data_IF_879539229346
#
_entry.id   IF_879539229346
#
_cell.length_a   1.000
_cell.length_b   1.000
_cell.length_c   1.000
_cell.angle_alpha   90.00
_cell.angle_beta   90.00
_cell.angle_gamma   90.00
#
_symmetry.space_group_name_H-M   'P 1'
#
loop_
_entity.id
_entity.type
_entity.pdbx_description
1 polymer ?
#
# COMPACT_ATOMS: atom_id res chain seq x y z
N UNK A 1 1.66 -11.38 -9.45
CA UNK A 1 2.39 -9.78 -8.61
C UNK A 1 2.93 -9.57 -7.60
N UNK A 2 3.67 -9.29 -7.15
CA UNK A 2 4.17 -9.33 -5.31
C UNK A 2 3.68 -8.20 -5.41
N UNK A 3 2.85 -8.23 -4.04
CA UNK A 3 2.65 -6.99 -3.59
C UNK A 3 3.46 -6.17 -2.35
N UNK A 4 3.63 -5.53 -2.34
CA UNK A 4 4.65 -5.34 -1.39
C UNK A 4 3.85 -3.64 -0.70
N UNK A 5 3.73 -4.08 1.07
CA UNK A 5 3.21 -3.03 1.65
C UNK A 5 4.67 -2.67 2.77
N UNK A 6 4.91 -1.14 3.16
CA UNK A 6 5.71 -0.46 3.50
C UNK A 6 5.20 0.38 4.58
N UNK A 7 5.41 0.63 6.17
CA UNK A 7 5.25 1.98 6.71
C UNK A 7 6.16 2.66 6.04
N UNK A 8 6.05 4.05 5.43
CA UNK A 8 6.83 5.17 5.88
C UNK A 8 6.61 6.20 6.79
N UNK A 9 7.74 7.17 7.00
CA UNK A 9 7.70 8.48 7.49
C UNK A 9 7.05 9.33 6.77
N UNK A 10 5.90 9.70 7.72
CA UNK A 10 4.59 10.13 7.05
C UNK A 10 5.21 12.07 6.72
N UNK A 11 5.95 12.19 7.97
CA UNK A 11 6.06 13.73 7.91
C UNK A 11 7.19 14.07 6.49
N UNK A 12 8.51 13.01 6.17
CA UNK A 12 8.90 13.07 5.54
C UNK A 12 8.46 13.21 4.01
N UNK A 13 7.20 12.49 3.86
CA UNK A 13 6.96 12.13 2.56
C UNK A 13 5.74 13.26 2.14
N UNK A 14 5.36 13.83 3.52
CA UNK A 14 4.37 15.03 2.98
C UNK A 14 5.43 16.61 3.03
N UNK A 15 6.32 16.17 3.48
CA UNK A 15 7.50 17.62 3.81
C UNK A 15 7.88 17.65 2.50
N UNK A 16 8.44 16.53 2.00
CA UNK A 16 9.81 16.77 0.61
C UNK A 16 9.49 15.87 0.08
N UNK A 17 8.55 14.36 -0.03
CA UNK A 17 8.39 13.90 -1.35
C UNK A 17 7.17 14.34 -2.22
N UNK A 18 6.03 14.58 -1.70
CA UNK A 18 5.14 15.55 -2.17
C UNK A 18 5.19 16.74 -2.68
N UNK A 19 5.97 17.51 -2.32
CA UNK A 19 6.12 18.53 -2.80
C UNK A 19 7.04 18.79 -4.23
N UNK A 20 7.71 17.69 -3.74
CA UNK A 20 9.02 17.42 -4.85
C UNK A 20 8.30 17.04 -6.52
N UNK A 21 7.43 15.95 -5.91
CA UNK A 21 7.16 15.14 -7.20
C UNK A 21 6.10 15.96 -7.95
N UNK A 22 5.35 16.78 -6.82
CA UNK A 22 4.20 18.28 -7.57
C UNK A 22 5.26 19.27 -8.48
N UNK A 23 6.27 19.87 -7.76
CA UNK A 23 7.32 20.59 -8.69
C UNK A 23 7.70 20.06 -9.66
N UNK A 24 8.27 18.97 -10.03
CA UNK A 24 9.08 18.12 -11.08
C UNK A 24 8.39 18.08 -12.02
N UNK A 25 7.23 17.81 -12.26
CA UNK A 25 5.68 18.19 -13.17
C UNK A 25 6.02 19.59 -14.41
N UNK A 26 6.56 20.90 -13.38
CA UNK A 26 6.77 21.56 -14.25
C UNK A 26 8.18 22.48 -14.27
N UNK A 27 8.81 22.02 -13.24
CA UNK A 27 10.32 22.10 -13.35
C UNK A 27 10.96 20.96 -12.52
N UNK A 28 11.61 20.41 -13.07
CA UNK A 28 12.55 18.93 -12.68
C UNK A 28 13.80 19.58 -11.86
N UNK A 29 14.70 20.40 -12.67
CA UNK A 29 15.42 20.97 -11.88
C UNK A 29 15.76 21.61 -10.63
N UNK A 30 14.49 22.63 -10.34
CA UNK A 30 14.19 23.13 -9.20
C UNK A 30 13.79 22.69 -8.23
N UNK A 31 12.89 21.10 -8.65
CA UNK A 31 12.58 20.30 -7.87
C UNK A 31 13.85 19.71 -7.41
N UNK A 32 14.52 18.62 -8.16
CA UNK A 32 15.68 18.13 -7.67
C UNK A 32 16.99 18.94 -6.77
N UNK A 33 17.00 20.66 -6.99
CA UNK A 33 17.59 21.46 -6.79
C UNK A 33 16.84 21.43 -4.95
N UNK A 34 15.35 21.60 -4.79
CA UNK A 34 15.38 21.89 -3.78
C UNK A 34 15.35 20.48 -2.93
N UNK A 35 15.09 18.83 -3.03
CA UNK A 35 15.20 18.33 -2.42
C UNK A 35 16.69 18.44 -2.24
N UNK A 36 17.55 17.95 -2.78
CA UNK A 36 19.00 17.54 -2.40
C UNK A 36 19.39 18.24 -1.19
N UNK A 37 18.99 19.88 -1.31
CA UNK A 37 19.33 20.68 -0.17
C UNK A 37 18.96 20.36 1.06
N UNK A 38 18.11 19.19 1.35
CA UNK A 38 17.04 19.12 2.45
C UNK A 38 17.53 17.51 2.73
N UNK A 39 18.37 16.81 1.90
CA UNK A 39 18.70 15.47 1.34
C UNK A 39 20.27 15.26 2.78
N UNK A 40 20.78 14.68 3.62
CA UNK A 40 22.32 14.19 4.21
C UNK A 40 22.49 12.79 3.85
N UNK A 41 21.28 12.16 2.87
CA UNK A 41 21.43 10.93 2.32
C UNK A 41 22.64 10.77 1.01
N UNK A 42 24.01 10.66 1.18
CA UNK A 42 24.82 11.02 0.03
C UNK A 42 24.58 9.72 -1.37
N UNK A 43 23.94 9.31 -1.38
CA UNK A 43 23.56 8.54 -2.88
C UNK A 43 22.00 9.46 -3.37
N UNK A 44 21.09 9.26 -2.27
CA UNK A 44 20.27 10.12 -2.90
C UNK A 44 20.54 11.28 -3.81
N UNK A 45 21.76 12.14 -3.20
CA UNK A 45 22.34 13.74 -3.55
C UNK A 45 23.14 13.43 -4.68
N UNK A 46 23.74 12.08 -4.98
CA UNK A 46 24.42 12.07 -6.08
C UNK A 46 23.33 11.66 -7.38
N UNK A 47 22.23 11.27 -7.10
CA UNK A 47 21.41 10.82 -7.79
C UNK A 47 20.63 11.76 -8.47
N UNK A 48 20.53 12.73 -7.68
CA UNK A 48 19.74 14.51 -7.63
C UNK A 48 20.85 15.02 -8.51
N UNK A 49 22.23 14.77 -8.31
CA UNK A 49 23.41 15.83 -9.43
C UNK A 49 23.44 15.17 -10.53
N UNK A 50 23.40 13.97 -10.51
CA UNK A 50 23.08 12.66 -11.58
C UNK A 50 22.09 13.81 -12.56
N UNK A 51 21.11 13.76 -12.48
CA UNK A 51 20.18 14.00 -12.75
C UNK A 51 19.62 15.86 -13.73
N UNK A 52 20.72 16.16 -12.60
CA UNK A 52 20.61 17.82 -12.71
C UNK A 52 22.05 18.13 -13.96
N UNK A 53 22.82 17.19 -14.01
CA UNK A 53 23.95 17.21 -14.72
C UNK A 53 23.25 17.29 -16.42
N UNK A 54 22.27 16.18 -16.32
CA UNK A 54 21.72 15.71 -17.76
C UNK A 54 20.25 16.20 -18.12
N UNK A 55 20.32 17.08 -17.19
CA UNK A 55 18.42 17.58 -17.64
C UNK A 55 18.36 18.46 -18.83
N UNK A 56 17.41 18.49 -19.66
CA UNK A 56 17.32 19.08 -20.59
C UNK A 56 16.38 20.41 -20.68
N UNK A 57 15.66 20.41 -19.57
CA UNK A 57 14.73 21.53 -19.74
C UNK A 57 13.67 21.01 -19.11
N UNK A 58 12.13 21.57 -18.39
CA UNK A 58 11.15 21.45 -18.39
C UNK A 58 10.53 20.76 -17.02
N UNK A 59 10.02 19.78 -17.42
CA UNK A 59 9.55 18.93 -15.93
C UNK A 59 9.63 17.68 -16.62
N UNK A 60 9.35 16.39 -16.30
CA UNK A 60 9.71 15.15 -15.95
C UNK A 60 10.16 14.64 -17.48
N UNK A 61 9.42 14.98 -18.22
CA UNK A 61 10.35 15.11 -20.07
C UNK A 61 11.70 15.35 -20.62
N UNK A 62 12.28 16.06 -19.45
CA UNK A 62 13.66 16.66 -19.16
C UNK A 62 14.80 15.79 -18.31
N UNK A 63 14.80 14.65 -18.25
CA UNK A 63 15.18 13.73 -17.38
C UNK A 63 15.40 12.61 -17.64
N UNK A 64 16.40 11.88 -17.20
CA UNK A 64 16.73 10.46 -17.84
C UNK A 64 15.92 9.50 -16.98
N UNK A 65 15.05 8.72 -17.41
CA UNK A 65 14.23 8.12 -16.87
C UNK A 65 14.60 7.01 -15.93
N UNK A 66 16.07 6.12 -15.97
CA UNK A 66 16.36 5.04 -15.19
C UNK A 66 17.29 5.64 -13.58
N UNK A 67 17.96 7.16 -14.21
CA UNK A 67 18.36 7.68 -12.64
C UNK A 67 16.70 8.37 -12.01
N UNK A 68 16.37 8.52 -12.81
CA UNK A 68 14.67 9.21 -12.29
C UNK A 68 13.80 8.18 -11.40
N UNK A 69 13.58 6.88 -11.95
CA UNK A 69 13.05 6.08 -10.92
C UNK A 69 14.24 5.14 -9.76
N UNK A 70 15.02 5.49 -9.77
CA UNK A 70 15.94 4.92 -9.02
C UNK A 70 16.20 5.93 -7.74
N UNK A 71 15.77 7.36 -8.07
CA UNK A 71 15.62 8.45 -7.25
C UNK A 71 14.21 8.47 -6.50
N UNK A 72 13.22 7.90 -7.23
CA UNK A 72 12.13 7.81 -6.80
C UNK A 72 11.41 6.56 -5.73
N UNK A 73 12.31 5.90 -6.49
CA UNK A 73 12.26 4.37 -5.27
C UNK A 73 13.02 4.59 -4.21
N UNK A 74 14.41 5.04 -4.36
CA UNK A 74 15.12 5.88 -2.73
C UNK A 74 14.26 6.56 -2.18
N UNK A 75 13.47 7.78 -2.58
CA UNK A 75 12.42 8.51 -1.82
C UNK A 75 11.53 8.00 -1.62
N UNK A 76 10.74 7.32 -2.18
CA UNK A 76 9.40 6.37 -1.60
C UNK A 76 9.64 5.34 -0.73
N UNK A 77 10.63 4.39 -0.55
CA UNK A 77 10.85 3.40 -0.18
C UNK A 77 11.71 3.10 0.70
N UNK A 78 12.21 3.81 0.95
CA UNK A 78 13.49 3.76 2.26
C UNK A 78 12.79 4.65 3.49
N UNK A 79 13.52 4.11 4.62
CA UNK A 79 13.08 4.95 6.34
C UNK A 79 13.86 6.09 5.84
N UNK A 80 13.20 6.58 6.13
CA UNK A 80 14.18 8.17 6.28
C UNK A 80 13.84 9.03 7.98
N UNK A 81 14.92 9.75 8.37
CA UNK A 81 15.29 10.55 9.56
C UNK A 81 15.46 11.56 9.63
N UNK A 82 15.11 12.42 10.28
CA UNK A 82 15.37 13.78 10.51
C UNK A 82 16.47 13.61 11.67
N UNK A 83 17.89 14.29 10.77
CA UNK A 83 19.67 14.76 11.33
C UNK A 83 19.66 16.06 11.46
N UNK A 84 20.82 16.08 11.98
CA UNK A 84 20.91 17.59 12.27
C UNK A 84 21.58 18.25 10.90
N UNK A 85 21.87 17.45 10.17
CA UNK A 85 21.98 18.64 8.82
C UNK A 85 21.47 18.23 8.07
N UNK A 86 19.84 17.67 7.71
CA UNK A 86 18.63 17.34 6.85
C UNK A 86 18.14 15.14 6.82
N UNK A 87 17.61 15.26 5.95
CA UNK A 87 16.96 13.80 6.43
C UNK A 87 17.83 12.57 5.83
N UNK A 88 17.95 11.72 6.44
CA UNK A 88 19.00 10.44 6.10
C UNK A 88 18.19 9.52 6.35
N UNK A 89 19.37 7.99 5.93
CA UNK A 89 18.18 6.95 5.40
C UNK A 89 18.51 6.05 6.67
N UNK A 90 17.48 6.17 7.76
CA UNK A 90 17.88 5.21 9.05
C UNK A 90 17.58 3.81 8.86
N UNK A 91 17.49 2.94 7.80
CA UNK A 91 17.50 1.60 7.41
C UNK A 91 16.72 1.16 6.65
N UNK A 92 16.62 0.05 6.37
CA UNK A 92 15.36 -0.95 5.50
C UNK A 92 14.23 -1.36 6.55
N UNK A 93 13.13 -0.95 6.41
CA UNK A 93 11.94 -1.83 7.11
C UNK A 93 11.38 -2.91 6.23
N UNK A 94 11.28 -3.86 6.97
CA UNK A 94 10.78 -5.22 6.54
C UNK A 94 9.31 -4.93 6.70
N UNK A 95 8.58 -4.72 5.74
CA UNK A 95 7.15 -4.72 5.27
C UNK A 95 6.09 -5.93 4.48
N UNK A 96 4.73 -5.96 4.74
CA UNK A 96 4.85 -7.21 4.01
C UNK A 96 5.37 -7.47 2.61
N UNK A 97 5.09 -8.56 2.17
CA UNK A 97 5.48 -8.88 0.89
C UNK A 97 4.71 -10.58 0.27
N UNK A 98 3.88 -10.19 -0.85
CA UNK A 98 3.12 -11.40 -0.83
C UNK A 98 2.31 -11.60 -2.01
N UNK A 99 1.43 -12.10 -2.50
CA UNK A 99 0.75 -12.43 -4.40
C UNK A 99 -0.38 -11.52 -4.35
N UNK A 100 -0.59 -10.52 -4.98
CA UNK A 100 -1.49 -9.19 -4.87
C UNK A 100 -2.70 -9.61 -5.25
N UNK A 101 -3.00 -10.66 -5.70
CA UNK A 101 -4.06 -11.12 -6.23
C UNK A 101 -5.30 -11.80 -4.74
N UNK A 102 -4.14 -12.59 -4.09
CA UNK A 102 -4.48 -13.13 -2.55
C UNK A 102 -4.54 -12.03 -1.34
N UNK A 103 -3.83 -10.89 -1.45
CA UNK A 103 -4.06 -10.19 -0.36
C UNK A 103 -5.23 -9.17 -1.32
N UNK A 104 -5.36 -9.12 -2.14
CA UNK A 104 -6.46 -7.77 -2.84
C UNK A 104 -7.80 -8.95 -2.16
N UNK A 105 -7.79 -9.90 -2.66
CA UNK A 105 -9.11 -10.81 -2.25
C UNK A 105 -9.14 -10.92 -1.06
N UNK A 106 -8.46 -10.85 0.50
CA UNK A 106 -8.40 -10.63 1.53
C UNK A 106 -9.14 -9.15 1.90
N UNK A 107 -8.63 -8.33 1.47
CA UNK A 107 -8.42 -7.41 1.72
C UNK A 107 -10.20 -6.96 1.39
N UNK A 108 -10.45 -7.42 0.40
CA UNK A 108 -11.66 -6.98 -0.04
C UNK A 108 -12.99 -7.58 0.52
N UNK A 109 -12.63 -8.78 1.02
CA UNK A 109 -13.42 -9.45 2.31
C UNK A 109 -13.86 -8.65 3.31
N UNK A 110 -12.78 -7.99 3.76
CA UNK A 110 -12.85 -7.45 5.08
C UNK A 110 -13.63 -6.12 4.49
N UNK A 111 -13.47 -5.24 4.06
CA UNK A 111 -13.61 -4.07 3.37
C UNK A 111 -15.17 -3.85 2.95
N UNK A 112 -15.15 -4.77 1.70
CA UNK A 112 -16.71 -4.67 1.05
C UNK A 112 -17.88 -5.89 1.72
N UNK A 113 -19.24 -5.61 2.12
CA UNK A 113 -19.63 -6.73 2.78
C UNK A 113 -20.50 -7.51 1.45
N UNK A 114 -20.65 -7.11 0.68
CA UNK A 114 -21.04 -7.46 -0.91
C UNK A 114 -20.15 -8.38 -1.60
N UNK A 115 -18.70 -8.55 -0.94
CA UNK A 115 -17.90 -9.45 -1.99
C UNK A 115 -17.98 -10.61 -2.04
N UNK A 116 -18.62 -11.32 -2.90
CA UNK A 116 -18.32 -12.60 -3.17
C UNK A 116 -17.45 -14.21 -2.90
N UNK A 117 -16.71 -13.90 -2.07
CA UNK A 117 -16.07 -14.68 -1.35
C UNK A 117 -15.91 -15.74 -1.53
N UNK A 118 -16.88 -16.91 -1.24
CA UNK A 118 -17.24 -17.79 -1.31
C UNK A 118 -17.76 -18.14 -2.75
N UNK A 119 -17.74 -17.22 -4.00
CA UNK A 119 -17.67 -17.75 -5.27
C UNK A 119 -16.43 -17.84 -6.09
N UNK A 120 -15.61 -18.12 -6.18
CA UNK A 120 -14.11 -18.16 -6.88
C UNK A 120 -14.61 -17.57 -8.26
N UNK A 121 -14.99 -17.68 -9.18
CA UNK A 121 -15.42 -16.81 -10.31
C UNK A 121 -15.78 -15.85 -10.31
N UNK A 122 -16.91 -15.62 -9.52
CA UNK A 122 -17.63 -14.04 -9.20
C UNK A 122 -16.53 -13.36 -8.42
N UNK A 123 -15.69 -14.06 -7.28
CA UNK A 123 -14.40 -12.97 -6.93
C UNK A 123 -13.48 -12.91 -7.87
N UNK A 124 -12.89 -13.46 -8.26
CA UNK A 124 -12.19 -13.29 -9.58
C UNK A 124 -12.37 -12.17 -10.20
N UNK A 125 -13.55 -12.29 -10.63
CA UNK A 125 -14.12 -11.31 -12.03
C UNK A 125 -14.22 -9.53 -11.35
N UNK A 126 -14.92 -9.95 -9.73
CA UNK A 126 -14.94 -8.36 -9.24
C UNK A 126 -12.92 -7.83 -8.83
N UNK A 127 -11.85 -8.80 -8.50
CA UNK A 127 -10.71 -8.91 -8.49
C UNK A 127 -10.27 -8.16 -10.15
N UNK A 128 -10.82 -8.67 -11.03
CA UNK A 128 -10.00 -8.15 -12.22
C UNK A 128 -10.73 -6.79 -12.49
N UNK A 129 -12.02 -6.64 -12.32
CA UNK A 129 -13.04 -4.89 -12.30
C UNK A 129 -12.11 -4.38 -11.19
N UNK A 130 -11.50 -4.34 -9.98
CA UNK A 130 -11.01 -4.03 -9.18
C UNK A 130 -9.55 -3.31 -9.61
N UNK A 131 -8.91 -4.36 -10.73
CA UNK A 131 -7.38 -4.42 -11.12
C UNK A 131 -7.35 -3.08 -12.07
N UNK A 132 -8.36 -2.96 -13.19
CA UNK A 132 -8.64 -2.21 -14.20
C UNK A 132 -9.59 -0.21 -13.48
N UNK A 133 -10.01 -0.48 -12.39
CA UNK A 133 -10.39 0.29 -11.78
C UNK A 133 -10.71 0.52 -10.56
N UNK A 134 -9.93 0.88 -9.97
CA UNK A 134 -9.73 0.60 -8.11
C UNK A 134 -10.74 1.32 -7.51
N UNK A 135 -12.03 0.92 -6.41
CA UNK A 135 -12.59 1.31 -6.04
C UNK A 135 -12.20 2.59 -4.66
N UNK A 136 -12.75 3.42 -4.92
CA UNK A 136 -12.08 4.46 -3.37
C UNK A 136 -13.24 4.28 -2.54
N UNK A 137 -12.87 4.70 -0.85
CA UNK A 137 -13.48 4.05 0.25
C UNK A 137 -13.26 2.71 0.38
N UNK A 138 -12.73 2.06 0.40
CA UNK A 138 -12.70 0.54 0.39
C UNK A 138 -10.79 0.06 0.78
N UNK A 139 -10.55 1.21 2.02
CA UNK A 139 -8.90 1.22 2.95
C UNK A 139 -8.19 0.53 2.48
N UNK A 140 -7.85 -0.70 3.34
CA UNK A 140 -6.74 -1.65 3.16
C UNK A 140 -6.46 -2.06 0.67
N UNK A 141 -7.90 -2.01 0.66
CA UNK A 141 -7.92 -2.56 -1.03
C UNK A 141 -7.91 -1.86 -1.55
N UNK A 142 -8.40 -0.08 -1.50
CA UNK A 142 -8.00 0.63 -2.04
C UNK A 142 -6.64 1.02 -2.20
N UNK A 143 -6.15 0.88 -1.15
CA UNK A 143 -4.96 1.23 -1.18
C UNK A 143 -4.34 -0.21 -2.19
N UNK A 144 -4.21 -1.11 -1.58
CA UNK A 144 -3.79 -2.36 -2.49
C UNK A 144 -4.15 -2.02 -3.94
N UNK A 145 -4.98 -1.67 -4.47
CA UNK A 145 -5.94 -2.06 -6.01
C UNK A 145 -4.65 -0.39 -6.22
N UNK A 146 -3.93 0.18 -5.73
CA UNK A 146 -3.76 1.84 -6.07
C UNK A 146 -4.34 2.56 -6.00
N UNK A 147 -5.56 3.11 -6.05
CA UNK A 147 -6.08 3.86 -5.49
C UNK A 147 -5.29 5.23 -4.75
N UNK A 148 -5.03 6.45 -4.97
CA UNK A 148 -4.86 7.57 -4.69
C UNK A 148 -5.53 8.17 -3.85
N UNK A 149 -5.98 8.31 -2.40
CA UNK A 149 -6.44 8.64 -1.07
C UNK A 149 -5.21 9.37 0.38
N UNK A 150 -5.41 10.81 -0.12
CA UNK A 150 -5.97 11.78 -0.70
C UNK A 150 -5.92 11.93 -2.03
N UNK A 151 -6.24 12.83 -3.25
CA UNK A 151 -5.80 12.58 -4.38
C UNK A 151 -4.69 13.71 -4.65
N UNK A 152 -4.04 12.93 -5.41
CA UNK A 152 -2.27 13.66 -5.47
C UNK A 152 -2.43 14.88 -6.72
N UNK A 153 -1.46 16.29 -6.67
CA UNK A 153 -1.62 16.81 -7.39
C UNK A 153 -0.92 16.80 -8.90
N UNK A 154 -0.52 15.43 -9.03
CA UNK A 154 0.46 14.85 -9.92
C UNK A 154 0.24 14.18 -10.59
N UNK A 155 0.13 13.63 -11.81
CA UNK A 155 -0.14 12.14 -12.37
C UNK A 155 0.88 11.07 -11.77
N UNK A 156 0.30 10.58 -10.81
CA UNK A 156 1.25 9.44 -10.24
C UNK A 156 1.65 7.87 -11.57
N UNK A 157 0.95 7.93 -12.14
CA UNK A 157 0.92 7.15 -13.07
C UNK A 157 2.66 7.64 -14.26
N UNK A 158 2.68 8.89 -14.04
CA UNK A 158 3.51 9.59 -14.77
C UNK A 158 4.98 9.41 -14.02
N UNK A 159 4.86 9.25 -12.49
CA UNK A 159 5.99 9.64 -11.68
C UNK A 159 6.55 7.91 -11.58
N UNK A 160 5.89 7.29 -11.17
CA UNK A 160 5.86 5.72 -10.36
C UNK A 160 5.36 4.57 -11.70
N UNK A 161 5.15 4.48 -13.00
CA UNK A 161 5.17 3.43 -13.58
C UNK A 161 5.84 2.51 -13.61
N UNK A 162 5.76 1.51 -13.02
CA UNK A 162 7.12 0.65 -13.09
C UNK A 162 6.64 -0.48 -14.46
N UNK A 163 5.13 -0.58 -14.22
CA UNK A 163 4.90 -1.90 -14.89
C UNK A 163 2.89 -1.45 -16.06
N UNK A 164 2.95 0.21 -16.25
CA UNK A 164 1.75 0.61 -16.87
C UNK A 164 0.03 0.09 -16.47
N UNK A 165 0.35 0.37 -15.48
CA UNK A 165 -1.10 0.23 -14.56
C UNK A 165 -0.98 1.68 -13.89
N UNK A 166 -2.17 2.33 -14.85
CA UNK A 166 -2.28 3.79 -14.27
C UNK A 166 -3.56 4.73 -14.63
N UNK A 167 -4.26 5.67 -14.02
CA UNK A 167 -4.97 6.49 -14.84
C UNK A 167 -5.14 8.00 -13.85
N UNK A 168 -5.04 8.62 -14.39
CA UNK A 168 -4.97 10.13 -13.59
C UNK A 168 -5.74 11.13 -14.40
N UNK A 169 -7.50 11.49 -13.78
CA UNK A 169 -8.58 12.18 -14.11
C UNK A 169 -8.95 13.11 -13.14
N UNK A 170 -8.09 14.24 -13.60
CA UNK A 170 -8.83 15.32 -12.19
C UNK A 170 -9.66 16.06 -11.78
N UNK A 171 -10.50 15.90 -13.26
CA UNK A 171 -12.00 16.39 -13.08
C UNK A 171 -13.26 15.82 -12.53
N UNK A 172 -12.31 13.97 -12.20
CA UNK A 172 -13.50 13.18 -11.54
C UNK A 172 -12.62 13.21 -9.64
N UNK A 173 -11.46 13.46 -9.40
CA UNK A 173 -10.36 13.42 -8.85
C UNK A 173 -10.05 12.22 -8.03
N UNK A 174 -9.58 11.29 -9.82
CA UNK A 174 -9.48 10.10 -9.72
C UNK A 174 -8.15 9.44 -10.31
N UNK A 175 -6.96 8.93 -9.35
CA UNK A 175 -6.08 8.71 -9.41
C UNK A 175 -5.27 7.05 -8.88
N UNK A 176 -5.00 6.78 -9.75
CA UNK A 176 -4.38 4.97 -9.56
C UNK A 176 -3.11 5.03 -10.10
N UNK A 177 -2.42 4.10 -9.71
CA UNK A 177 -1.20 3.36 -10.17
C UNK A 177 -0.40 2.36 -9.48
N UNK A 178 0.55 1.99 -10.14
CA UNK A 178 1.17 0.28 -9.21
C UNK A 178 1.50 0.58 -8.19
N UNK A 179 1.49 2.44 -7.78
CA UNK A 179 2.05 2.53 -6.60
C UNK A 179 1.13 3.50 -5.53
N UNK A 180 0.42 3.39 -4.62
CA UNK A 180 -0.17 4.42 -3.64
C UNK A 180 0.17 4.20 -2.28
N UNK A 181 -0.09 5.52 -1.57
CA UNK A 181 0.20 6.05 -0.36
C UNK A 181 -1.17 6.34 0.31
N UNK A 182 -0.78 6.39 1.81
CA UNK A 182 -1.90 6.52 2.78
C UNK A 182 -1.22 7.09 3.84
N UNK A 183 -1.72 8.25 4.41
CA UNK A 183 -0.79 9.59 5.70
C UNK A 183 -1.13 8.22 7.00
N UNK A 184 -0.57 8.79 7.66
CA UNK A 184 -0.39 8.21 8.83
C UNK A 184 -2.13 8.20 9.94
N UNK A 185 -2.72 9.49 9.40
CA UNK A 185 -3.94 9.61 10.12
C UNK A 185 -5.23 9.21 9.70
N UNK A 186 -5.16 8.28 7.88
CA UNK A 186 -6.05 7.71 7.46
C UNK A 186 -5.70 6.17 8.12
N UNK A 187 -4.53 5.80 7.62
CA UNK A 187 -3.87 4.62 8.48
C UNK A 187 -4.52 4.68 10.09
N UNK A 188 -4.54 5.33 10.82
CA UNK A 188 -5.33 5.27 12.12
C UNK A 188 -6.34 5.06 12.12
N UNK A 189 -7.07 5.83 11.34
CA UNK A 189 -8.65 5.98 11.26
C UNK A 189 -9.11 4.05 10.62
N UNK A 190 -8.56 3.90 9.83
CA UNK A 190 -8.58 2.16 9.52
C UNK A 190 -8.38 0.81 10.73
N UNK A 191 -7.72 1.18 11.48
CA UNK A 191 -7.17 0.97 12.44
C UNK A 191 -8.58 1.03 13.71
N UNK A 192 -8.79 1.72 14.16
CA UNK A 192 -9.79 1.73 14.87
C UNK A 192 -11.35 1.44 14.48
N UNK A 193 -11.51 1.19 13.11
CA UNK A 193 -12.45 0.93 12.36
C UNK A 193 -12.42 -0.76 11.60
N UNK A 194 -10.78 -1.16 12.40
CA UNK A 194 -10.71 -2.80 11.42
C UNK A 194 -11.45 -4.05 12.70
N UNK A 195 -11.70 -3.61 13.76
CA UNK A 195 -12.06 -4.59 14.74
C UNK A 195 -13.41 -4.60 14.07
N UNK A 196 -14.41 -3.77 14.02
CA UNK A 196 -15.92 -4.15 13.14
C UNK A 196 -16.09 -4.66 12.13
N UNK A 197 -14.99 -4.59 11.11
CA UNK A 197 -14.99 -4.84 10.04
C UNK A 197 -14.43 -6.75 10.37
N UNK A 198 -14.12 -7.08 10.90
CA UNK A 198 -12.98 -8.49 11.55
C UNK A 198 -14.10 -9.33 12.16
N UNK A 199 -14.85 -8.43 13.07
CA UNK A 199 -16.13 -9.07 14.11
C UNK A 199 -17.44 -9.43 12.70
N UNK A 200 -17.46 -8.40 11.73
CA UNK A 200 -18.54 -7.93 10.40
C UNK A 200 -18.51 -9.48 9.49
N UNK A 201 -17.23 -9.73 9.52
CA UNK A 201 -16.37 -10.69 8.58
C UNK A 201 -16.88 -12.07 9.09
N UNK A 202 -16.24 -12.32 10.32
CA UNK A 202 -16.74 -13.35 11.00
C UNK A 202 -18.01 -13.76 11.02
N UNK A 203 -19.12 -13.11 11.48
CA UNK A 203 -20.27 -12.94 11.18
C UNK A 203 -20.93 -13.36 10.10
N UNK A 204 -20.29 -12.96 8.95
CA UNK A 204 -20.95 -13.60 7.57
C UNK A 204 -20.26 -15.07 7.49
N UNK A 205 -18.79 -15.28 7.90
CA UNK A 205 -18.88 -16.79 7.73
C UNK A 205 -19.69 -17.68 8.75
N UNK A 206 -19.61 -17.23 10.02
CA UNK A 206 -20.90 -17.80 11.00
C UNK A 206 -22.79 -18.15 9.79
N UNK A 207 -22.91 -17.31 9.57
CA UNK A 207 -24.13 -17.36 8.48
C UNK A 207 -23.97 -18.29 7.10
N UNK A 208 -22.73 -18.11 6.73
CA UNK A 208 -23.05 -18.85 5.34
C UNK A 208 -22.66 -20.60 5.96
N UNK A 209 -21.79 -20.92 7.34
CA UNK A 209 -21.56 -22.10 7.31
C UNK A 209 -22.55 -22.68 8.20
N UNK A 210 -23.58 -22.00 8.33
CA UNK A 210 -24.82 -22.47 9.42
C UNK A 210 -25.28 -23.99 8.83
N UNK A 211 -25.68 -24.80 9.25
CA UNK A 211 -25.45 -24.74 11.07
C UNK A 211 -24.35 -24.99 11.87
N UNK A 212 -23.24 -25.56 11.09
CA UNK A 212 -21.51 -25.90 11.60
C UNK A 212 -21.85 -24.75 12.60
N UNK A 213 -21.08 -25.02 13.60
CA UNK A 213 -20.95 -23.85 14.90
C UNK A 213 -19.06 -24.38 14.80
N UNK A 214 -18.45 -22.97 14.70
CA UNK A 214 -16.96 -22.66 15.08
C UNK A 214 -16.51 -21.87 15.85
N UNK A 215 -15.88 -23.08 16.96
CA UNK A 215 -15.24 -22.54 18.42
C UNK A 215 -14.37 -21.48 18.65
N UNK A 216 -13.81 -22.16 17.20
CA UNK A 216 -12.23 -20.79 16.89
C UNK A 216 -12.54 -19.93 16.64
N UNK A 217 -13.25 -19.54 16.61
CA UNK A 217 -13.90 -17.88 16.01
C UNK A 217 -13.33 -16.54 17.00
N UNK A 218 -13.12 -16.99 18.07
CA UNK A 218 -12.67 -16.04 19.19
C UNK A 218 -11.11 -15.96 18.88
N UNK A 219 -10.99 -16.78 19.30
CA UNK A 219 -9.19 -17.24 18.39
C UNK A 219 -8.77 -16.88 17.55
N UNK A 220 -9.45 -17.03 16.32
CA UNK A 220 -9.40 -16.13 15.04
C UNK A 220 -9.41 -14.50 14.89
N UNK A 221 -9.98 -14.21 15.90
CA UNK A 221 -10.19 -12.78 15.84
C UNK A 221 -9.05 -11.96 16.68
N UNK A 222 -8.95 -12.86 17.52
CA UNK A 222 -7.95 -12.45 18.72
C UNK A 222 -6.41 -12.70 17.95
N UNK A 223 -5.73 -13.53 17.09
CA UNK A 223 -4.82 -13.61 16.02
C UNK A 223 -5.16 -12.47 15.28
N UNK A 224 -5.79 -11.86 15.09
CA UNK A 224 -6.46 -10.78 13.60
C UNK A 224 -5.91 -9.62 14.17
N UNK A 225 -6.57 -9.48 15.84
CA UNK A 225 -6.17 -7.90 16.23
C UNK A 225 -5.21 -8.13 17.10
N UNK A 226 -4.17 -8.87 16.97
CA UNK A 226 -2.93 -9.13 17.44
C UNK A 226 -2.87 -9.25 18.73
N UNK A 227 -3.94 -9.55 19.44
CA UNK A 227 -3.91 -10.20 20.67
C UNK A 227 -3.05 -11.21 21.06
N UNK A 228 -2.95 -12.54 20.43
CA UNK A 228 -2.27 -13.31 20.12
C UNK A 228 -1.20 -13.66 18.83
N UNK A 229 0.00 -14.08 19.59
CA UNK A 229 1.03 -14.03 17.94
C UNK A 229 0.81 -14.76 16.83
N UNK A 230 -0.13 -16.45 17.09
CA UNK A 230 -0.07 -17.51 16.65
C UNK A 230 -1.67 -17.38 16.07
N UNK A 231 -1.52 -18.34 14.84
CA UNK A 231 -3.10 -18.49 14.24
C UNK A 231 -3.91 -19.59 15.00
N UNK A 232 -4.84 -19.93 15.31
CA UNK A 232 -5.24 -20.43 15.94
C UNK A 232 -4.87 -21.92 15.57
N UNK A 233 -5.01 -23.09 15.94
CA UNK A 233 -5.01 -24.80 15.04
C UNK A 233 -6.77 -25.24 14.78
N UNK A 234 -6.96 -25.12 13.85
CA UNK A 234 -8.46 -25.49 13.49
C UNK A 234 -8.63 -26.96 13.69
N UNK A 235 -9.79 -27.10 14.34
CA UNK A 235 -10.06 -28.32 14.34
C UNK A 235 -10.29 -29.33 13.46
N UNK A 236 -11.64 -28.77 12.35
CA UNK A 236 -11.84 -29.35 11.34
C UNK A 236 -12.43 -27.97 10.30
N UNK A 237 -12.04 -28.04 9.28
CA UNK A 237 -12.17 -27.13 7.78
C UNK A 237 -13.14 -26.07 8.43
N UNK A 238 -12.25 -24.61 8.61
CA UNK A 238 -13.48 -23.84 7.92
C UNK A 238 -13.90 -24.06 6.83
N UNK A 239 -15.11 -24.91 6.40
CA UNK A 239 -15.35 -25.77 5.34
C UNK A 239 -16.42 -24.92 4.60
N UNK A 240 -16.02 -24.15 4.08
CA UNK A 240 -16.56 -22.78 2.99
C UNK A 240 -15.50 -22.08 2.33
N UNK A 241 -13.97 -22.28 2.47
CA UNK A 241 -13.29 -21.65 1.71
C UNK A 241 -12.05 -22.98 1.25
N UNK A 242 -12.94 -24.13 1.51
CA UNK A 242 -11.87 -25.34 1.21
C UNK A 242 -10.58 -25.11 2.15
N UNK A 243 -8.93 -25.69 1.36
CA UNK A 243 -7.62 -26.06 1.81
C UNK A 243 -6.92 -24.86 2.04
N UNK A 244 -8.06 -23.79 1.35
CA UNK A 244 -7.05 -22.38 2.14
C UNK A 244 -7.15 -21.72 3.18
N UNK A 245 -7.98 -22.11 3.74
CA UNK A 245 -8.79 -21.82 5.26
C UNK A 245 -7.49 -20.75 6.17
N UNK A 246 -6.80 -21.53 6.44
CA UNK A 246 -5.27 -21.76 7.16
C UNK A 246 -4.75 -20.53 6.86
N UNK A 247 -4.64 -20.52 5.06
CA UNK A 247 -3.68 -20.06 4.79
C UNK A 247 -4.20 -18.44 4.64
N UNK A 248 -5.57 -18.51 4.49
CA UNK A 248 -6.22 -17.00 4.61
C UNK A 248 -6.14 -16.52 5.92
N UNK A 249 -6.56 -17.25 7.08
CA UNK A 249 -6.41 -16.80 8.32
C UNK A 249 -4.87 -16.19 8.94
N UNK A 250 -3.80 -16.99 8.17
CA UNK A 250 -2.40 -16.71 8.33
C UNK A 250 -2.23 -14.73 7.80
N UNK A 251 -2.23 -15.33 6.50
CA UNK A 251 -2.09 -14.04 5.56
C UNK A 251 -2.80 -12.71 5.81
N UNK A 252 -4.28 -12.45 6.32
CA UNK A 252 -4.97 -11.50 7.01
C UNK A 252 -4.28 -11.27 8.05
N UNK A 253 -3.72 -11.83 9.26
CA UNK A 253 -2.80 -11.90 10.34
C UNK A 253 -2.03 -11.10 10.02
N UNK A 254 -1.51 -11.05 9.38
CA UNK A 254 0.12 -10.37 8.63
C UNK A 254 -0.40 -9.17 8.02
N UNK A 255 -1.53 -9.13 7.01
CA UNK A 255 -2.27 -8.05 6.96
C UNK A 255 -2.81 -6.82 7.69
N UNK A 256 -3.30 -7.54 8.67
CA UNK A 256 -3.55 -6.69 9.49
C UNK A 256 -2.70 -5.85 10.94
N UNK A 257 -1.46 -7.14 10.62
CA UNK A 257 -0.89 -6.52 11.95
C UNK A 257 0.24 -5.01 10.79
N UNK A 258 0.36 -5.12 9.66
CA UNK A 258 1.02 -4.16 8.94
C UNK A 258 0.15 -2.41 9.39
N UNK A 259 -1.44 -3.13 9.37
CA UNK A 259 -2.26 -1.75 9.49
C UNK A 259 -2.03 -1.45 10.98
N UNK A 260 -1.84 -2.30 11.62
CA UNK A 260 -1.76 -2.23 13.51
C UNK A 260 -0.61 -1.40 13.92
N UNK A 261 0.32 -1.64 12.96
CA UNK A 261 1.78 -1.17 13.66
C UNK A 261 2.35 -0.16 12.92
N UNK A 262 1.94 0.19 11.56
CA UNK A 262 1.91 1.69 10.99
C UNK A 262 0.86 2.84 12.19
N UNK A 263 -0.28 2.37 12.37
CA UNK A 263 -1.28 2.99 13.04
C UNK A 263 -0.64 3.29 14.60
N UNK A 264 -0.01 2.04 15.01
CA UNK A 264 0.76 2.22 16.46
C UNK A 264 1.98 3.53 16.28
N UNK A 265 2.89 3.54 15.59
CA UNK A 265 3.53 4.60 15.12
C UNK A 265 3.66 5.65 14.64
N UNK A 266 2.56 5.88 13.90
CA UNK A 266 1.95 6.92 13.34
C UNK A 266 2.56 7.22 12.29
N UNK A 267 3.12 6.47 11.01
CA UNK A 267 3.77 6.25 9.79
C UNK A 267 2.38 5.92 8.96
N UNK A 268 2.90 6.90 8.00
CA UNK A 268 1.75 6.23 6.66
C UNK A 268 2.00 5.20 5.69
N UNK A 269 1.48 4.55 5.31
CA UNK A 269 1.85 3.67 4.91
C UNK A 269 2.11 3.29 3.17
N UNK A 270 2.43 2.67 1.98
CA UNK A 270 2.74 2.52 1.27
C UNK A 270 2.56 1.48 0.52
N UNK A 271 1.85 1.16 -0.96
CA UNK A 271 1.47 -0.29 -1.93
C UNK A 271 2.28 0.02 -3.07
N UNK A 272 3.08 -1.14 -3.63
CA UNK A 272 3.37 -0.83 -4.34
C UNK A 272 3.28 -2.36 -5.13
N UNK A 273 3.35 -2.38 -6.32
CA UNK A 273 3.19 -3.57 -7.10
C UNK A 273 4.27 -4.21 -8.25
N UNK A 274 4.86 -5.20 -7.56
CA UNK A 274 5.95 -5.47 -8.56
C UNK A 274 5.64 -6.82 -9.36
N UNK A 275 6.07 -7.07 -10.64
CA UNK A 275 6.26 -7.55 -11.29
C UNK A 275 7.50 -8.96 -10.63
N UNK A 276 6.57 -9.87 -10.35
CA UNK A 276 7.81 -11.32 -10.22
C UNK A 276 9.06 -10.98 -11.11
N UNK A 277 9.96 -10.97 -10.43
CA UNK A 277 11.61 -11.17 -11.38
C UNK A 277 11.50 -11.96 -12.38
N UNK A 278 11.64 -11.96 -13.52
CA UNK A 278 11.64 -13.44 -14.62
C UNK A 278 12.97 -13.55 -13.99
#
# INVERSE_FOLDING_TARGET
MELVLRPVNDRFFHEQVLPFLTLAMSDSARALQSLRSQLADEEARLLCERLLSSHVGGGLGGVEQEPWAELVDRVAFRQWGSGPVGWEVVGQRVGYAGDWDDALHLALMVEDPTYPYADARAAHGRRDGFRQHPGAGLELASLIGGQWEPFPSFPPDRVFSTQGRGGYVPREQYAFADWSWRPARTVSHWHVNLERKLRRLLEREKQRLAPVELPELGEVLAYWLGTVPQPPALSVAFSGLGQRASSWIHELGVLTSHVREAAHEKTGLVSLVLSGRR
#
